data_IF_922330490587
#
_entry.id   IF_922330490587
#
_cell.length_a   1.000
_cell.length_b   1.000
_cell.length_c   1.000
_cell.angle_alpha   90.00
_cell.angle_beta   90.00
_cell.angle_gamma   90.00
#
_symmetry.space_group_name_H-M   'P 1'
#
loop_
_entity.id
_entity.type
_entity.pdbx_description
1 polymer ?
#
# COMPACT_ATOMS: atom_id res chain seq x y z
N UNK A 1 18.39 9.29 -36.68
CA UNK A 1 17.74 7.97 -36.53
C UNK A 1 17.12 8.36 -34.96
N UNK A 2 15.54 9.08 -35.00
CA UNK A 2 15.51 8.94 -33.47
C UNK A 2 14.57 7.98 -33.23
N UNK A 3 15.08 7.02 -33.04
CA UNK A 3 13.65 6.01 -32.05
C UNK A 3 12.95 6.11 -31.23
N UNK A 4 11.70 7.14 -32.01
CA UNK A 4 10.66 7.26 -31.12
C UNK A 4 9.88 5.65 -31.27
N UNK A 5 10.63 4.83 -29.83
CA UNK A 5 9.94 4.03 -29.24
C UNK A 5 9.16 4.33 -28.24
N UNK A 6 7.97 4.44 -29.04
CA UNK A 6 6.45 4.49 -27.91
C UNK A 6 6.97 3.56 -26.43
N UNK A 7 6.74 4.25 -25.20
CA UNK A 7 7.10 3.41 -24.49
C UNK A 7 5.68 1.96 -24.25
N UNK A 8 6.07 0.55 -24.95
CA UNK A 8 5.37 -0.55 -24.88
C UNK A 8 5.17 -0.74 -23.50
N UNK A 9 3.51 -0.30 -23.22
CA UNK A 9 3.02 -0.67 -21.81
C UNK A 9 3.22 -1.90 -21.90
N UNK A 10 4.30 -2.72 -21.30
CA UNK A 10 4.19 -4.55 -20.96
C UNK A 10 2.80 -4.35 -20.37
N UNK A 11 2.32 -5.75 -20.68
CA UNK A 11 1.04 -6.21 -19.65
C UNK A 11 1.78 -6.84 -18.76
N UNK A 12 1.60 -6.71 -17.92
CA UNK A 12 1.68 -7.64 -16.49
C UNK A 12 1.44 -9.62 -16.59
N UNK A 13 2.11 -10.68 -17.17
CA UNK A 13 1.55 -11.12 -17.43
C UNK A 13 2.37 -12.32 -16.15
N UNK A 14 2.53 -11.93 -14.85
CA UNK A 14 2.87 -12.52 -13.96
C UNK A 14 1.62 -12.81 -13.65
N UNK A 15 1.15 -14.31 -12.60
CA UNK A 15 0.45 -15.11 -11.72
C UNK A 15 0.80 -15.56 -10.58
N UNK A 16 -0.09 -15.63 -9.85
CA UNK A 16 -0.26 -16.01 -8.72
C UNK A 16 -1.15 -17.21 -8.39
N UNK A 17 -0.97 -18.24 -8.25
CA UNK A 17 -1.68 -19.34 -7.75
C UNK A 17 -2.30 -19.75 -6.50
N UNK A 18 -3.23 -19.77 -5.42
CA UNK A 18 -3.10 -20.35 -4.37
C UNK A 18 -3.00 -21.65 -4.03
N UNK A 19 -2.00 -22.25 -3.09
CA UNK A 19 -1.19 -23.41 -3.15
C UNK A 19 -1.90 -23.61 -1.66
N UNK A 20 -2.29 -22.84 -0.73
CA UNK A 20 -3.51 -23.22 0.84
C UNK A 20 -4.16 -22.11 0.86
N UNK A 21 -5.38 -22.67 1.66
CA UNK A 21 -6.35 -21.81 1.81
C UNK A 21 -5.97 -21.13 3.08
N UNK A 22 -6.17 -19.65 2.87
CA UNK A 22 -5.72 -18.85 3.83
C UNK A 22 -6.70 -18.76 5.21
N UNK A 23 -6.23 -19.18 6.27
CA UNK A 23 -6.85 -18.69 7.97
C UNK A 23 -7.44 -17.88 8.53
N UNK A 24 -7.79 -17.32 8.07
CA UNK A 24 -8.51 -15.66 8.66
C UNK A 24 -8.39 -16.09 9.63
N UNK A 25 -9.07 -17.08 10.62
CA UNK A 25 -9.09 -17.34 12.10
C UNK A 25 -7.75 -17.22 13.05
N UNK A 26 -6.43 -17.42 12.12
CA UNK A 26 -5.32 -17.37 12.78
C UNK A 26 -4.98 -16.20 13.48
N UNK A 27 -4.81 -15.61 14.81
CA UNK A 27 -4.13 -14.49 15.05
C UNK A 27 -2.63 -14.29 15.09
N UNK A 28 -2.77 -12.48 14.26
CA UNK A 28 -1.43 -12.13 13.93
C UNK A 28 -0.81 -11.74 15.10
N UNK A 29 0.88 -12.09 15.50
CA UNK A 29 0.90 -10.99 16.27
C UNK A 29 1.95 -10.00 15.81
N UNK A 30 1.85 -8.67 16.61
CA UNK A 30 2.63 -7.34 16.06
C UNK A 30 3.92 -7.68 17.37
N UNK A 31 5.00 -7.68 17.67
CA UNK A 31 5.44 -7.36 19.03
C UNK A 31 6.68 -6.36 18.68
N UNK A 32 6.55 -6.00 17.63
CA UNK A 32 7.54 -4.27 17.45
C UNK A 32 6.51 -3.68 16.09
N UNK A 33 6.77 -2.39 16.62
CA UNK A 33 5.74 -1.57 15.50
C UNK A 33 6.97 -0.57 14.94
N UNK A 34 6.90 -0.11 13.68
CA UNK A 34 8.43 0.00 12.65
C UNK A 34 8.01 1.51 12.15
N UNK A 35 8.22 2.56 13.07
CA UNK A 35 8.61 3.92 11.84
C UNK A 35 9.12 4.38 11.24
N UNK A 36 9.03 3.91 9.65
CA UNK A 36 9.96 4.49 8.33
C UNK A 36 10.15 5.88 8.94
N UNK A 37 11.03 6.57 8.77
CA UNK A 37 11.47 8.17 9.02
C UNK A 37 11.12 8.56 7.65
N UNK A 38 11.43 8.30 6.22
CA UNK A 38 11.82 8.31 5.36
C UNK A 38 9.93 8.59 4.93
N UNK A 39 9.18 7.32 5.17
CA UNK A 39 7.77 7.20 4.87
C UNK A 39 7.02 8.19 5.73
N UNK A 40 7.26 8.99 6.84
CA UNK A 40 6.86 9.78 7.38
C UNK A 40 7.51 10.92 6.50
N UNK A 41 8.35 11.26 6.29
CA UNK A 41 9.00 12.60 5.75
C UNK A 41 8.19 12.65 4.53
N UNK A 42 7.72 11.45 3.27
CA UNK A 42 7.42 11.64 2.25
C UNK A 42 5.60 12.12 2.30
N UNK A 43 4.93 11.44 3.51
CA UNK A 43 4.06 11.57 4.03
C UNK A 43 3.18 12.95 4.37
N UNK A 44 4.34 13.55 4.91
CA UNK A 44 4.13 14.69 5.96
C UNK A 44 4.20 15.81 4.82
N UNK A 45 5.28 15.63 3.86
CA UNK A 45 5.35 16.57 2.30
C UNK A 45 4.36 16.60 1.66
N UNK A 46 3.68 15.35 1.60
CA UNK A 46 2.38 14.95 0.56
C UNK A 46 1.24 15.75 1.35
N UNK A 47 1.15 16.07 2.46
CA UNK A 47 -0.27 16.65 2.90
C UNK A 47 -0.17 17.68 2.98
N UNK A 48 1.14 18.13 3.42
CA UNK A 48 1.31 19.63 3.84
C UNK A 48 1.04 20.52 2.14
N UNK A 49 1.25 19.95 1.18
CA UNK A 49 0.86 20.59 0.08
C UNK A 49 -0.59 20.29 -0.20
N UNK A 50 -1.03 18.97 -0.26
CA UNK A 50 -2.60 18.53 -0.53
C UNK A 50 -3.59 19.51 0.42
N UNK A 51 -2.71 20.18 1.52
CA UNK A 51 -4.09 20.54 2.65
C UNK A 51 -3.74 21.60 3.53
N UNK A 52 -4.08 22.76 2.40
CA UNK A 52 -3.40 24.16 2.78
C UNK A 52 -3.41 24.94 4.18
N UNK A 53 -4.82 23.90 5.16
CA UNK A 53 -4.59 24.52 6.23
C UNK A 53 -4.60 23.39 7.40
N UNK A 54 -3.94 21.99 7.12
CA UNK A 54 -3.53 21.40 8.23
C UNK A 54 -2.39 22.03 9.33
N UNK A 55 -3.01 21.37 10.74
CA UNK A 55 -2.54 21.92 11.57
C UNK A 55 -1.01 20.99 12.28
N UNK A 56 -0.07 21.66 12.65
CA UNK A 56 1.02 20.42 13.28
C UNK A 56 0.14 19.19 13.72
N UNK A 57 -0.78 19.29 15.04
CA UNK A 57 -1.35 18.38 15.70
C UNK A 57 -2.09 17.36 15.16
N UNK A 58 -2.73 17.64 13.79
CA UNK A 58 -3.62 16.84 12.77
C UNK A 58 -2.47 16.31 11.84
N UNK A 59 -1.54 16.94 11.60
CA UNK A 59 0.20 16.19 10.95
C UNK A 59 0.79 15.08 11.33
N UNK A 60 0.32 15.59 12.55
CA UNK A 60 1.30 14.08 13.87
C UNK A 60 0.26 13.21 13.96
N UNK A 61 -1.13 13.62 14.15
CA UNK A 61 -2.20 11.95 14.30
C UNK A 61 -2.07 11.68 13.22
N UNK A 62 -2.32 12.07 12.02
CA UNK A 62 -2.37 11.52 10.50
C UNK A 62 -1.20 10.72 10.25
N UNK A 63 0.51 10.71 10.71
CA UNK A 63 1.43 9.97 10.77
C UNK A 63 1.17 9.12 11.53
N UNK A 64 0.83 9.42 12.52
CA UNK A 64 0.81 7.86 13.49
C UNK A 64 -0.42 6.90 12.97
N UNK A 65 -1.34 7.58 12.55
CA UNK A 65 -2.34 6.61 11.60
C UNK A 65 -2.03 5.92 10.46
N UNK A 66 -0.75 6.60 9.81
CA UNK A 66 -0.17 5.77 8.99
C UNK A 66 0.54 4.75 9.12
N UNK A 67 1.45 5.27 10.18
CA UNK A 67 2.29 4.20 10.31
C UNK A 67 1.99 3.08 10.89
N UNK A 68 0.51 2.96 11.80
CA UNK A 68 -0.02 1.80 12.64
C UNK A 68 -0.64 1.28 11.04
N UNK A 69 -1.35 2.07 10.39
CA UNK A 69 -1.79 1.01 9.21
C UNK A 69 -1.04 0.29 8.22
N UNK A 70 0.32 0.60 8.13
CA UNK A 70 1.40 0.27 7.20
C UNK A 70 1.62 -1.04 7.96
N UNK A 71 1.84 -0.97 9.80
CA UNK A 71 2.44 -2.52 9.98
C UNK A 71 1.12 -2.97 10.18
N UNK A 72 -0.04 -2.30 10.38
CA UNK A 72 -1.24 -3.87 10.45
C UNK A 72 -1.11 -4.25 8.81
N UNK A 73 -1.30 -4.01 8.08
CA UNK A 73 -1.24 -4.15 6.72
C UNK A 73 -0.01 -4.97 6.45
N UNK A 74 1.01 -4.46 6.60
CA UNK A 74 2.64 -5.55 6.21
C UNK A 74 2.12 -6.62 7.02
N UNK A 75 1.80 -6.82 8.28
CA UNK A 75 2.00 -8.17 9.23
C UNK A 75 0.80 -9.43 8.17
N UNK A 76 -0.64 -8.71 7.93
CA UNK A 76 -1.76 -9.41 7.64
C UNK A 76 -1.23 -10.10 6.11
N UNK A 77 -0.80 -9.02 5.11
CA UNK A 77 -0.30 -9.01 3.79
C UNK A 77 0.82 -10.04 3.59
N UNK A 78 1.92 -10.00 4.43
CA UNK A 78 2.99 -11.55 5.27
C UNK A 78 2.72 -12.55 5.14
N UNK A 79 1.51 -12.54 5.94
CA UNK A 79 0.72 -13.84 5.82
C UNK A 79 -0.04 -14.39 4.85
N UNK A 80 -1.15 -13.61 4.57
CA UNK A 80 -1.35 -14.09 3.39
C UNK A 80 -0.22 -14.00 1.67
N UNK A 81 0.75 -13.98 1.75
CA UNK A 81 1.54 -13.72 0.48
C UNK A 81 2.23 -15.04 0.85
N UNK A 82 2.56 -15.96 1.90
CA UNK A 82 2.97 -17.74 2.31
C UNK A 82 1.80 -18.19 1.60
N UNK A 83 0.49 -18.23 1.15
CA UNK A 83 -0.65 -19.08 1.14
C UNK A 83 -0.66 -18.93 -0.76
N UNK A 84 0.27 -18.49 -1.77
CA UNK A 84 0.62 -18.25 -2.87
C UNK A 84 2.20 -18.60 -3.60
N UNK A 85 1.86 -19.36 -4.92
CA UNK A 85 3.00 -19.72 -5.81
C UNK A 85 2.83 -18.80 -6.16
N UNK A 86 3.59 -17.86 -7.05
CA UNK A 86 4.02 -16.43 -7.88
C UNK A 86 4.76 -16.95 -9.20
N UNK A 87 4.59 -16.64 -10.02
CA UNK A 87 5.02 -16.72 -11.31
C UNK A 87 5.46 -15.56 -11.80
N UNK A 88 6.71 -14.46 -11.73
CA UNK A 88 6.41 -13.78 -12.04
C UNK A 88 7.30 -13.71 -13.62
N UNK A 89 6.49 -12.39 -14.00
CA UNK A 89 7.35 -12.18 -15.58
C UNK A 89 8.38 -11.28 -15.44
N UNK A 90 9.34 -12.23 -15.72
CA UNK A 90 10.91 -11.09 -15.80
C UNK A 90 11.06 -9.70 -16.74
N UNK A 91 10.01 -9.53 -17.56
CA UNK A 91 10.21 -8.47 -18.38
C UNK A 91 9.41 -7.40 -17.62
N UNK A 92 8.15 -7.93 -17.33
CA UNK A 92 7.66 -6.40 -16.30
C UNK A 92 8.17 -6.26 -15.14
N UNK A 93 8.55 -7.66 -14.24
CA UNK A 93 9.77 -6.97 -13.54
C UNK A 93 11.07 -6.11 -13.58
N UNK A 94 11.49 -6.64 -15.05
CA UNK A 94 12.75 -5.52 -15.45
C UNK A 94 12.24 -4.11 -15.16
N UNK A 95 11.14 -3.59 -15.99
CA UNK A 95 10.17 -2.33 -16.47
C UNK A 95 10.54 -1.78 -14.75
N UNK A 96 9.48 -2.58 -14.05
CA UNK A 96 8.94 -1.78 -12.93
C UNK A 96 10.45 -1.50 -11.85
N UNK A 97 11.55 -2.33 -12.47
CA UNK A 97 12.87 -1.89 -11.69
C UNK A 97 13.50 -0.71 -11.99
N UNK A 98 13.06 -0.11 -13.55
CA UNK A 98 13.41 0.67 -14.02
C UNK A 98 13.14 2.09 -13.92
N UNK A 99 11.76 1.47 -13.97
CA UNK A 99 10.70 2.57 -13.69
C UNK A 99 10.78 3.25 -11.93
N UNK A 100 11.68 2.30 -10.78
CA UNK A 100 11.90 2.74 -9.94
C UNK A 100 12.98 3.69 -9.81
N UNK A 101 13.97 2.42 -10.33
CA UNK A 101 15.17 3.69 -10.46
C UNK A 101 15.49 5.16 -11.09
N UNK A 102 14.23 5.29 -12.06
CA UNK A 102 14.10 6.18 -12.55
C UNK A 102 12.79 7.38 -11.91
N UNK A 103 12.30 6.74 -10.78
CA UNK A 103 11.70 7.87 -10.02
C UNK A 103 12.39 7.80 -8.49
N UNK A 104 13.35 6.91 -8.28
CA UNK A 104 13.63 7.17 -6.85
C UNK A 104 15.23 7.34 -7.17
N UNK A 105 15.36 9.22 -7.11
CA UNK A 105 16.93 9.17 -7.75
C UNK A 105 17.57 10.20 -6.29
N UNK A 106 18.61 10.19 -6.01
CA UNK A 106 19.24 11.22 -5.46
C UNK A 106 19.21 10.79 -4.07
N UNK A 107 18.64 11.89 -2.90
CA UNK A 107 18.66 11.09 -1.14
C UNK A 107 18.16 9.84 -1.58
N UNK A 108 16.85 9.63 -2.16
CA UNK A 108 15.81 8.60 -1.94
C UNK A 108 16.42 7.21 -3.11
N UNK A 109 17.33 6.95 -3.49
CA UNK A 109 17.89 6.55 -4.02
C UNK A 109 18.27 5.24 -3.93
N UNK A 110 17.55 3.97 -4.19
CA UNK A 110 17.94 2.52 -3.75
C UNK A 110 18.81 1.95 -4.72
N UNK A 111 19.65 0.94 -3.58
CA UNK A 111 20.41 0.09 -4.36
C UNK A 111 20.16 -1.13 -5.28
N UNK A 112 20.58 -1.63 -5.52
CA UNK A 112 19.93 -2.50 -7.15
C UNK A 112 19.17 -3.79 -6.05
N UNK A 113 19.67 -3.90 -4.64
CA UNK A 113 18.84 -4.96 -4.00
C UNK A 113 17.64 -4.73 -3.55
N UNK A 114 17.95 -3.15 -3.35
CA UNK A 114 16.47 -2.40 -2.63
C UNK A 114 15.18 -2.66 -4.09
N UNK A 115 15.89 -1.84 -4.70
CA UNK A 115 15.03 -2.01 -6.03
C UNK A 115 14.42 -3.26 -6.51
N UNK A 116 15.09 -4.56 -6.61
CA UNK A 116 14.55 -5.73 -6.35
C UNK A 116 13.80 -6.13 -6.04
N UNK A 117 13.66 -5.62 -4.14
CA UNK A 117 12.96 -6.30 -3.49
C UNK A 117 11.62 -6.04 -3.77
N UNK A 118 11.71 -4.07 -3.55
CA UNK A 118 10.93 -3.22 -4.08
C UNK A 118 9.62 -3.29 -5.51
N UNK A 119 10.17 -3.88 -6.69
CA UNK A 119 9.73 -4.46 -7.50
C UNK A 119 8.84 -5.86 -7.59
N UNK A 120 9.81 -6.93 -6.92
CA UNK A 120 9.23 -7.92 -6.27
C UNK A 120 7.69 -8.17 -5.52
N UNK A 121 7.88 -6.93 -4.45
CA UNK A 121 6.52 -6.88 -3.65
C UNK A 121 5.53 -6.20 -4.28
N UNK A 122 5.46 -4.94 -5.41
CA UNK A 122 4.45 -4.41 -6.15
C UNK A 122 3.82 -4.92 -6.58
N UNK A 123 4.61 -6.37 -7.58
CA UNK A 123 4.07 -7.48 -8.44
C UNK A 123 3.51 -8.14 -7.77
N UNK A 124 3.76 -8.90 -6.65
CA UNK A 124 2.70 -10.07 -5.83
C UNK A 124 1.53 -9.19 -4.78
N UNK A 125 1.91 -7.78 -4.29
CA UNK A 125 0.95 -7.21 -3.95
C UNK A 125 -0.31 -6.62 -5.12
N UNK A 126 -0.19 -6.58 -6.23
CA UNK A 126 -1.07 -6.60 -7.38
C UNK A 126 -1.86 -7.82 -7.67
N UNK A 127 -0.99 -9.06 -7.97
CA UNK A 127 -1.56 -10.53 -8.11
C UNK A 127 -2.37 -11.05 -6.63
N UNK A 128 -1.74 -10.80 -5.66
CA UNK A 128 -3.27 -11.15 -4.62
C UNK A 128 -3.99 -10.41 -4.22
N UNK A 129 -3.88 -8.75 -4.83
CA UNK A 129 -4.96 -7.92 -4.44
C UNK A 129 -5.99 -8.68 -5.86
N UNK A 130 -5.79 -9.03 -6.68
CA UNK A 130 -6.89 -9.12 -7.51
C UNK A 130 -7.50 -10.80 -7.37
N UNK A 131 -6.50 -11.20 -6.65
CA UNK A 131 -7.47 -12.57 -5.87
C UNK A 131 -8.40 -12.36 -5.01
N UNK A 132 -7.89 -11.22 -3.86
CA UNK A 132 -8.84 -11.20 -3.04
C UNK A 132 -9.84 -10.00 -3.47
N UNK A 133 -10.01 -9.26 -4.37
CA UNK A 133 -10.93 -8.49 -4.16
C UNK A 133 -12.01 -9.44 -5.25
N UNK A 134 -11.59 -10.46 -5.78
CA UNK A 134 -12.65 -11.85 -6.16
C UNK A 134 -13.09 -12.28 -5.01
N UNK A 135 -12.26 -13.27 -4.52
CA UNK A 135 -12.83 -13.83 -2.97
C UNK A 135 -13.89 -12.52 -1.91
N UNK A 136 -13.62 -11.65 -2.20
CA UNK A 136 -14.53 -11.05 -1.36
C UNK A 136 -15.73 -10.16 -1.61
N UNK A 137 -15.37 -10.20 -3.39
CA UNK A 137 -16.51 -9.42 -4.00
C UNK A 137 -16.32 -7.95 -3.43
N UNK A 138 -15.35 -7.36 -3.82
CA UNK A 138 -15.05 -6.04 -3.73
C UNK A 138 -15.08 -5.44 -5.40
N UNK A 139 -16.21 -4.08 -5.42
CA UNK A 139 -15.45 -3.99 -6.84
C UNK A 139 -15.78 -2.41 -6.16
N UNK A 140 -15.33 -1.15 -7.17
CA UNK A 140 -15.82 0.26 -7.26
C UNK A 140 -16.57 0.57 -8.50
N UNK A 141 -17.71 1.55 -7.98
CA UNK A 141 -18.63 2.07 -8.98
C UNK A 141 -18.54 2.97 -9.34
N UNK A 142 -18.87 3.44 -10.52
CA UNK A 142 -18.45 4.70 -11.24
C UNK A 142 -19.00 5.80 -10.04
N UNK A 143 -20.17 5.29 -9.36
CA UNK A 143 -21.07 6.60 -8.54
C UNK A 143 -20.05 7.13 -7.08
N UNK A 144 -19.37 5.46 -6.83
CA UNK A 144 -18.81 6.02 -5.82
C UNK A 144 -16.97 6.70 -6.18
N UNK A 145 -16.69 6.48 -7.33
CA UNK A 145 -15.73 7.50 -7.75
C UNK A 145 -15.54 9.00 -7.78
N UNK A 146 -17.23 9.53 -8.54
CA UNK A 146 -17.79 10.60 -8.43
C UNK A 146 -18.18 10.93 -7.57
N UNK A 147 -18.92 10.39 -6.39
CA UNK A 147 -18.72 10.84 -4.99
C UNK A 147 -17.42 11.11 -4.30
N UNK A 148 -16.41 10.18 -4.01
CA UNK A 148 -15.52 10.75 -3.41
C UNK A 148 -14.43 12.06 -4.21
N UNK A 149 -14.39 11.76 -5.91
CA UNK A 149 -13.97 12.91 -6.34
C UNK A 149 -14.41 14.78 -6.11
N UNK A 150 -16.27 14.31 -5.67
CA UNK A 150 -16.81 15.82 -5.29
C UNK A 150 -16.27 15.70 -3.57
N UNK A 151 -16.12 14.99 -2.82
CA UNK A 151 -15.15 15.12 -1.46
C UNK A 151 -14.10 15.56 -1.79
N UNK A 152 -13.40 15.21 -2.27
CA UNK A 152 -11.86 15.74 -2.70
C UNK A 152 -11.89 17.34 -3.15
N UNK A 153 -13.32 17.72 -3.81
CA UNK A 153 -13.18 19.11 -4.33
C UNK A 153 -13.72 19.85 -3.57
N UNK A 154 -14.64 19.57 -2.95
CA UNK A 154 -15.57 20.66 -1.35
C UNK A 154 -14.16 20.62 -0.19
N UNK A 155 -13.03 19.51 -0.09
CA UNK A 155 -12.04 19.75 0.81
C UNK A 155 -10.94 20.32 0.46
N UNK A 156 -10.25 20.23 -0.89
CA UNK A 156 -9.27 21.27 -1.31
C UNK A 156 -9.68 21.83 -2.48
N UNK A 157 -10.68 22.62 -2.78
CA UNK A 157 -11.24 23.86 -4.32
C UNK A 157 -10.30 23.14 -5.33
N UNK A 158 -9.95 22.07 -5.46
CA UNK A 158 -8.96 22.14 -6.49
C UNK A 158 -10.32 21.03 -7.86
N UNK A 159 -10.32 21.33 -9.35
CA UNK A 159 -11.08 21.07 -9.94
C UNK A 159 -10.71 19.62 -10.36
N UNK A 160 -11.80 19.32 -10.26
CA UNK A 160 -11.76 17.07 -10.27
C UNK A 160 -12.32 17.61 -12.37
N UNK A 161 -12.70 18.63 -13.26
CA UNK A 161 -13.10 18.15 -14.13
C UNK A 161 -11.97 17.66 -14.99
N UNK A 162 -11.21 17.82 -14.80
CA UNK A 162 -9.81 17.20 -15.99
C UNK A 162 -10.44 15.43 -15.56
N UNK A 163 -10.22 14.87 -14.32
CA UNK A 163 -10.34 13.17 -14.17
C UNK A 163 -11.73 13.10 -14.27
N UNK A 164 -12.72 13.86 -14.69
CA UNK A 164 -14.12 13.38 -15.03
C UNK A 164 -13.76 12.97 -16.87
N UNK A 165 -13.22 13.98 -17.28
CA UNK A 165 -13.00 14.10 -19.12
C UNK A 165 -12.28 12.69 -19.30
N UNK A 166 -11.20 13.18 -18.31
CA UNK A 166 -10.03 11.77 -18.82
C UNK A 166 -10.60 10.50 -18.54
N UNK A 167 -10.56 9.44 -19.18
CA UNK A 167 -10.70 7.88 -18.88
C UNK A 167 -9.71 7.44 -18.09
N UNK A 168 -8.59 7.65 -18.00
CA UNK A 168 -7.29 7.03 -17.84
C UNK A 168 -7.04 7.50 -16.29
N UNK A 169 -7.58 8.81 -15.97
CA UNK A 169 -7.58 9.69 -14.67
C UNK A 169 -8.70 8.95 -14.09
N UNK A 170 -9.98 8.89 -14.59
CA UNK A 170 -10.86 8.47 -13.64
C UNK A 170 -10.74 6.71 -13.49
N UNK A 171 -10.73 6.24 -14.06
CA UNK A 171 -9.73 4.29 -13.59
C UNK A 171 -8.57 4.36 -12.70
N UNK A 172 -7.84 5.56 -12.62
CA UNK A 172 -7.19 5.34 -11.80
C UNK A 172 -7.16 5.95 -10.10
N UNK A 173 -8.06 6.72 -10.32
CA UNK A 173 -9.13 6.86 -9.08
C UNK A 173 -9.90 6.04 -8.53
N UNK A 174 -10.27 5.30 -9.83
CA UNK A 174 -11.09 3.82 -9.33
C UNK A 174 -10.00 2.75 -8.74
N UNK A 175 -8.89 2.78 -9.43
CA UNK A 175 -7.76 1.96 -8.67
C UNK A 175 -7.44 2.47 -7.32
N UNK A 176 -6.91 3.17 -7.37
CA UNK A 176 -6.39 3.69 -5.60
C UNK A 176 -7.68 3.43 -4.43
N UNK A 177 -9.20 3.74 -5.17
CA UNK A 177 -9.88 3.69 -3.81
C UNK A 177 -9.92 1.99 -3.69
N UNK A 178 -9.84 1.14 -4.82
CA UNK A 178 -9.74 -0.27 -5.07
C UNK A 178 -8.86 -0.63 -3.94
N UNK A 179 -7.96 -0.40 -4.02
CA UNK A 179 -6.38 -0.53 -3.41
C UNK A 179 -6.66 0.07 -1.78
N UNK A 180 -7.30 0.92 -1.57
CA UNK A 180 -7.46 1.38 0.03
C UNK A 180 -8.33 0.74 0.34
N UNK A 181 -9.71 0.29 -0.29
CA UNK A 181 -11.44 -1.04 0.16
C UNK A 181 -9.95 -2.05 0.83
N UNK A 182 -9.16 -2.87 -0.23
CA UNK A 182 -8.44 -3.76 0.16
C UNK A 182 -7.11 -4.07 0.92
N UNK A 183 -6.93 -3.02 1.26
CA UNK A 183 -5.93 -2.44 2.25
C UNK A 183 -6.54 -2.77 3.61
N UNK A 184 -8.01 -2.25 3.90
CA UNK A 184 -8.49 -1.80 5.24
C UNK A 184 -9.48 -3.37 5.45
N UNK A 185 -9.68 -4.24 4.27
CA UNK A 185 -10.46 -4.91 4.46
C UNK A 185 -9.37 -6.49 4.81
N UNK A 186 -8.21 -6.30 4.48
CA UNK A 186 -7.03 -7.24 4.89
C UNK A 186 -6.81 -7.01 5.97
N UNK A 187 -6.91 -5.61 6.96
CA UNK A 187 -6.42 -5.62 7.90
C UNK A 187 -8.00 -6.16 9.02
N UNK A 188 -8.64 -5.99 8.64
CA UNK A 188 -10.12 -6.37 9.48
C UNK A 188 -10.08 -7.58 9.24
N UNK A 189 -9.37 -8.12 8.07
CA UNK A 189 -9.54 -9.99 8.12
C UNK A 189 -9.15 -11.04 9.02
N UNK A 190 -8.02 -10.22 9.91
CA UNK A 190 -7.24 -10.98 10.60
C UNK A 190 -7.67 -10.64 12.41
N UNK A 191 -7.98 -11.09 13.38
CA UNK A 191 -7.38 -11.15 14.68
C UNK A 191 -6.41 -10.40 14.84
N UNK A 192 -5.84 -9.31 15.41
CA UNK A 192 -4.44 -8.97 15.68
C UNK A 192 -4.54 -8.45 17.23
N UNK A 193 -3.15 -9.11 17.67
CA UNK A 193 -2.90 -9.14 19.44
C UNK A 193 -1.05 -7.90 18.81
N UNK A 194 -1.23 -6.91 20.04
CA UNK A 194 -0.15 -6.38 20.07
C UNK A 194 0.54 -6.98 21.14
N UNK A 195 1.74 -7.62 20.96
CA UNK A 195 2.90 -8.03 22.22
C UNK A 195 3.93 -7.22 22.26
N UNK A 196 3.49 -5.58 22.65
CA UNK A 196 5.13 -5.11 23.02
C UNK A 196 6.04 -4.86 24.12
N UNK A 197 5.91 -6.04 24.72
CA UNK A 197 7.12 -6.63 25.96
C UNK A 197 8.05 -5.45 25.44
N UNK A 198 8.78 -4.80 26.07
CA UNK A 198 10.20 -4.08 26.04
C UNK A 198 11.25 -5.07 26.94
N UNK A 199 11.80 -5.83 26.19
CA UNK A 199 12.97 -6.41 27.04
C UNK A 199 13.81 -5.77 27.73
N UNK A 200 13.95 -4.89 27.95
CA UNK A 200 14.69 -3.89 29.12
C UNK A 200 14.35 -3.56 30.73
N UNK A 201 13.12 -4.09 30.26
CA UNK A 201 11.81 -4.19 31.55
C UNK A 201 11.52 -5.67 31.79
N UNK A 202 12.60 -5.83 33.03
CA UNK A 202 11.98 -7.17 33.86
C UNK A 202 10.84 -6.33 35.02
N UNK A 203 9.64 -7.07 34.76
CA UNK A 203 8.28 -7.32 35.10
C UNK A 203 8.78 -7.59 36.99
N UNK A 204 8.21 -6.46 37.25
CA UNK A 204 8.72 -6.75 38.65
C UNK A 204 7.32 -8.16 39.49
N UNK A 205 8.34 -8.93 39.85
CA UNK A 205 8.34 -10.44 40.59
C UNK A 205 7.02 -9.80 41.55
N UNK A 206 5.89 -10.31 40.87
CA UNK A 206 4.29 -10.29 41.78
C UNK A 206 5.08 -10.50 43.34
N UNK A 207 5.21 -10.18 44.12
CA UNK A 207 5.35 -10.16 45.46
C UNK A 207 4.07 -11.07 45.64
N UNK A 208 4.22 -12.58 45.81
CA UNK A 208 3.24 -13.10 46.37
C UNK A 208 3.28 -12.86 47.66
N UNK A 209 2.16 -12.52 48.29
CA UNK A 209 1.90 -12.38 49.94
C UNK A 209 0.99 -13.92 50.50
#
# INVERSE_FOLDING_TARGET
>A
MNDNSTPQNLVNNSTAIPNSEIDFKKELVITRIFADANLIAQHKERLSKGLPNITPQMLDFEMVQVVIKDNLFSTAMNEIVTHFNFNLDANFVNQIKADLKKNLSGPQALDDNGVAVIADKIIKKELVFNHLAKLWNITVSDDEVKSMLDVFYQRTNQSIREVLDDKDKFEGIRRAILEEKLILKTIAAFPIRFDLNNPNIKQPEASVS
#
